data_IF_764489915787
#
_entry.id   IF_764489915787
#
_cell.length_a   1.000
_cell.length_b   1.000
_cell.length_c   1.000
_cell.angle_alpha   90.00
_cell.angle_beta   90.00
_cell.angle_gamma   90.00
#
_symmetry.space_group_name_H-M   'P 1'
#
loop_
_entity.id
_entity.type
_entity.pdbx_description
1 polymer ?
#
# COMPACT_ATOMS: atom_id res chain seq x y z
N UNK A 1 33.38 28.74 33.39
CA UNK A 1 33.19 29.56 31.61
C UNK A 1 31.97 28.34 31.56
N UNK A 2 31.12 27.61 32.11
CA UNK A 2 30.69 26.56 31.59
C UNK A 2 29.11 26.46 31.06
N UNK A 3 28.29 27.46 31.45
CA UNK A 3 26.78 27.70 31.80
C UNK A 3 26.61 28.25 30.22
N UNK A 4 27.14 28.74 29.16
CA UNK A 4 26.57 28.74 27.92
C UNK A 4 26.08 27.35 27.32
N UNK A 5 26.93 26.41 27.13
CA UNK A 5 26.64 25.40 26.75
C UNK A 5 25.60 24.58 27.11
N UNK A 6 25.09 24.14 28.68
CA UNK A 6 23.72 24.00 29.19
C UNK A 6 22.99 25.10 28.78
N UNK A 7 22.93 26.09 28.50
CA UNK A 7 21.62 26.97 28.27
C UNK A 7 21.10 26.30 26.63
N UNK A 8 22.14 26.79 25.78
CA UNK A 8 21.97 26.14 24.44
C UNK A 8 21.13 24.51 24.16
N UNK A 9 21.95 23.37 25.09
CA UNK A 9 21.29 22.13 25.28
C UNK A 9 20.11 21.93 25.73
N UNK A 10 19.79 22.73 26.57
CA UNK A 10 18.29 23.00 27.14
C UNK A 10 17.27 23.51 25.81
N UNK A 11 17.96 24.57 25.73
CA UNK A 11 17.02 25.38 24.49
C UNK A 11 16.47 24.58 23.14
N UNK A 12 18.34 23.86 22.74
CA UNK A 12 17.72 22.61 21.44
C UNK A 12 16.58 21.54 22.04
N UNK A 13 16.58 20.79 23.50
CA UNK A 13 15.52 19.73 24.06
C UNK A 13 14.19 20.39 24.04
N UNK A 14 13.99 21.75 24.36
CA UNK A 14 12.80 22.51 24.05
C UNK A 14 12.34 22.50 22.87
N UNK A 15 13.22 22.98 22.45
CA UNK A 15 12.92 22.97 20.65
C UNK A 15 12.63 21.67 20.00
N UNK A 16 12.98 21.19 20.13
CA UNK A 16 13.00 19.62 19.54
C UNK A 16 11.82 19.19 20.11
N UNK A 17 11.27 18.90 21.74
CA UNK A 17 9.97 18.21 22.20
C UNK A 17 8.90 19.43 22.21
N UNK A 18 8.61 20.39 21.34
CA UNK A 18 8.01 21.17 20.63
C UNK A 18 7.86 20.48 19.65
N UNK A 19 8.40 20.64 18.62
CA UNK A 19 8.36 20.46 17.22
C UNK A 19 8.10 18.62 17.12
N UNK A 20 8.70 17.76 17.80
CA UNK A 20 7.91 16.32 18.24
C UNK A 20 6.26 16.16 18.68
N UNK A 21 6.16 17.22 19.18
CA UNK A 21 4.65 17.28 19.91
C UNK A 21 3.93 17.97 18.98
N UNK A 22 4.08 18.84 18.32
CA UNK A 22 3.49 19.40 17.15
C UNK A 22 3.26 18.33 15.73
N UNK A 23 4.55 17.59 15.82
CA UNK A 23 4.36 16.74 14.72
C UNK A 23 3.44 15.71 15.22
N UNK A 24 3.55 15.40 16.21
CA UNK A 24 2.58 14.41 16.73
C UNK A 24 1.33 14.63 16.60
N UNK A 25 0.64 15.63 16.60
CA UNK A 25 -0.51 16.32 16.91
C UNK A 25 -0.78 16.63 16.05
N UNK A 26 -0.37 17.26 15.24
CA UNK A 26 -0.71 17.13 13.71
C UNK A 26 -0.56 15.44 12.94
N UNK A 27 0.26 15.16 13.18
CA UNK A 27 -0.30 13.21 12.54
C UNK A 27 -1.90 12.78 13.38
N UNK A 28 -2.03 13.09 14.14
CA UNK A 28 -3.36 12.67 14.77
C UNK A 28 -4.28 12.99 14.34
N UNK A 29 -4.63 14.57 14.17
CA UNK A 29 -5.58 15.12 13.16
C UNK A 29 -5.66 14.60 11.65
N UNK A 30 -4.86 14.61 11.00
CA UNK A 30 -4.89 13.84 10.10
C UNK A 30 -4.67 12.56 9.64
N UNK A 31 -4.30 11.58 10.80
CA UNK A 31 -4.96 10.62 10.66
C UNK A 31 -6.07 10.19 11.15
N UNK A 32 -7.15 10.83 12.43
CA UNK A 32 -8.97 10.96 12.18
C UNK A 32 -9.08 11.45 10.87
N UNK A 33 -9.16 12.34 10.69
CA UNK A 33 -9.67 12.95 9.05
C UNK A 33 -9.80 11.89 8.11
N UNK A 34 -8.18 10.81 7.82
CA UNK A 34 -8.39 9.87 6.97
C UNK A 34 -9.08 9.08 7.26
N UNK A 35 -9.59 8.78 8.74
CA UNK A 35 -10.32 7.71 8.75
C UNK A 35 -11.65 8.17 8.66
N UNK A 36 -12.31 9.25 9.17
CA UNK A 36 -13.64 9.81 8.57
C UNK A 36 -13.73 10.34 6.78
N UNK A 37 -13.05 10.45 6.21
CA UNK A 37 -13.00 11.11 5.03
C UNK A 37 -13.04 10.18 4.34
N UNK A 38 -12.11 8.98 4.59
CA UNK A 38 -11.48 8.22 3.51
C UNK A 38 -10.20 8.82 2.21
N UNK A 39 -9.81 9.99 2.71
CA UNK A 39 -9.20 10.98 1.73
C UNK A 39 -7.80 11.44 2.74
N UNK A 40 -6.78 11.05 1.71
CA UNK A 40 -5.29 10.68 2.55
C UNK A 40 -4.68 12.48 2.09
N UNK A 41 -4.87 13.42 2.80
CA UNK A 41 -3.90 14.37 2.93
C UNK A 41 -2.65 14.32 2.25
N UNK A 42 -1.95 15.54 1.35
CA UNK A 42 -0.79 15.36 1.24
C UNK A 42 -0.20 16.01 2.20
N UNK A 43 -0.16 16.27 3.17
CA UNK A 43 0.81 16.86 4.18
C UNK A 43 0.89 15.65 5.15
N UNK A 44 0.01 14.39 4.88
CA UNK A 44 0.24 13.27 5.86
C UNK A 44 1.56 12.11 4.58
N UNK A 45 0.92 12.29 3.46
CA UNK A 45 1.99 11.36 2.40
C UNK A 45 1.65 12.36 0.97
N UNK A 46 2.83 12.34 0.07
CA UNK A 46 3.48 12.86 -0.86
C UNK A 46 2.07 12.59 -2.19
N UNK A 47 1.54 13.36 -2.62
CA UNK A 47 0.48 12.70 -3.80
C UNK A 47 1.09 11.75 -4.68
N UNK A 48 0.23 10.70 -5.29
CA UNK A 48 0.96 9.75 -6.25
C UNK A 48 1.92 10.13 -7.41
N UNK A 49 1.10 11.36 -8.07
CA UNK A 49 1.85 11.76 -9.12
C UNK A 49 2.87 12.91 -9.25
N UNK A 50 3.52 12.91 -7.87
CA UNK A 50 4.92 13.37 -7.82
C UNK A 50 6.01 12.44 -7.36
N UNK A 51 6.34 11.61 -7.67
CA UNK A 51 6.87 10.79 -7.82
C UNK A 51 7.86 10.03 -8.97
N UNK A 52 7.74 10.82 -10.42
CA UNK A 52 8.26 10.83 -11.30
C UNK A 52 9.52 11.84 -10.98
N UNK A 53 10.15 12.60 -10.39
CA UNK A 53 11.05 12.95 -10.54
C UNK A 53 12.27 12.96 -9.17
N UNK A 54 13.14 12.14 -8.43
CA UNK A 54 14.14 12.11 -7.95
C UNK A 54 15.10 12.87 -8.54
N UNK A 55 15.17 14.09 -8.97
CA UNK A 55 16.38 14.76 -9.60
C UNK A 55 16.00 16.17 -10.35
N UNK A 56 15.41 17.13 -9.49
CA UNK A 56 15.30 18.32 -9.91
C UNK A 56 15.77 19.42 -8.55
N UNK A 57 17.29 19.65 -8.28
CA UNK A 57 17.40 20.85 -7.08
C UNK A 57 16.58 21.79 -7.50
N UNK A 58 15.64 22.43 -6.44
CA UNK A 58 14.87 23.65 -6.33
C UNK A 58 15.89 24.64 -5.94
N UNK A 59 16.61 25.11 -6.57
CA UNK A 59 17.39 26.23 -6.64
C UNK A 59 16.19 27.26 -7.59
N UNK A 60 15.20 27.55 -6.61
CA UNK A 60 14.22 28.41 -7.01
C UNK A 60 14.23 30.12 -6.48
N UNK A 61 15.07 31.08 -7.69
CA UNK A 61 14.86 31.68 -8.36
C UNK A 61 15.59 33.16 -7.43
N UNK A 62 16.80 33.25 -7.38
CA UNK A 62 17.68 34.59 -7.31
C UNK A 62 17.34 35.03 -8.77
N UNK A 63 16.20 36.58 -8.52
CA UNK A 63 16.98 37.62 -9.15
C UNK A 63 16.14 38.09 -10.41
N UNK A 64 15.39 38.73 -10.65
CA UNK A 64 15.16 39.50 -11.46
C UNK A 64 13.92 40.42 -11.26
N UNK A 65 13.91 41.84 -10.96
CA UNK A 65 14.67 42.57 -11.32
C UNK A 65 14.09 43.83 -10.79
N UNK A 66 15.14 45.12 -10.05
CA UNK A 66 15.53 46.55 -9.88
C UNK A 66 13.94 46.91 -9.43
N UNK A 67 13.56 47.95 -8.58
CA UNK A 67 13.16 48.80 -8.32
C UNK A 67 13.08 49.63 -6.62
N UNK A 68 13.72 50.79 -6.15
CA UNK A 68 13.58 51.17 -4.64
C UNK A 68 12.24 51.22 -4.51
N UNK A 69 11.87 51.43 -2.76
CA UNK A 69 11.74 52.32 -2.47
C UNK A 69 11.50 51.56 -0.64
N UNK A 70 12.07 51.61 0.59
CA UNK A 70 11.77 53.00 1.20
C UNK A 70 10.82 53.19 2.09
N UNK A 71 10.42 52.55 3.23
CA UNK A 71 9.55 53.10 4.49
C UNK A 71 8.35 54.24 3.67
N UNK A 72 7.04 53.58 3.63
CA UNK A 72 5.83 54.49 4.29
C UNK A 72 4.89 53.88 4.80
N UNK A 73 5.31 54.56 6.20
CA UNK A 73 3.67 54.43 7.22
C UNK A 73 2.41 54.83 6.78
N UNK A 74 1.62 54.56 7.10
CA UNK A 74 -0.47 55.03 7.14
C UNK A 74 -1.13 55.03 6.01
N UNK A 75 -2.30 54.86 7.02
CA UNK A 75 -3.42 55.56 6.37
C UNK A 75 -4.12 54.00 5.44
N UNK A 76 -5.29 53.80 5.83
CA UNK A 76 -6.29 52.97 5.20
C UNK A 76 -6.85 52.97 3.76
N UNK A 77 -6.92 51.38 3.53
CA UNK A 77 -7.99 50.94 2.56
C UNK A 77 -7.66 49.47 2.53
N UNK A 78 -8.61 48.90 2.12
CA UNK A 78 -8.48 47.30 2.34
C UNK A 78 -8.03 46.96 0.80
N UNK A 79 -6.87 46.54 0.77
CA UNK A 79 -6.46 46.30 -0.82
C UNK A 79 -5.99 44.83 -0.58
N UNK A 80 -6.73 43.77 -1.58
CA UNK A 80 -6.55 42.40 -1.54
C UNK A 80 -5.28 41.98 -1.69
N UNK A 81 -4.57 41.41 -0.35
CA UNK A 81 -2.92 41.58 -0.41
C UNK A 81 -2.98 39.82 -0.44
N UNK A 82 -3.07 39.20 -1.53
CA UNK A 82 -2.92 38.15 -1.60
C UNK A 82 -1.48 37.75 -1.10
N UNK A 83 -1.34 37.29 0.00
CA UNK A 83 0.05 37.00 0.95
C UNK A 83 -0.09 35.62 0.00
N UNK A 84 0.99 35.47 -0.93
CA UNK A 84 1.67 34.42 -1.44
C UNK A 84 1.91 33.77 -0.35
N UNK A 85 1.41 32.90 0.61
CA UNK A 85 1.59 32.22 1.58
C UNK A 85 2.63 31.02 1.32
N UNK A 86 4.12 31.25 1.12
CA UNK A 86 4.59 29.53 1.39
C UNK A 86 4.07 28.89 1.85
N UNK A 87 3.50 27.51 1.37
CA UNK A 87 3.47 26.42 2.04
C UNK A 87 4.04 26.30 3.11
N UNK A 88 3.56 26.83 4.50
CA UNK A 88 3.84 26.96 5.99
C UNK A 88 4.53 25.07 6.32
N UNK A 89 3.96 24.39 5.45
CA UNK A 89 3.93 23.20 5.52
C UNK A 89 4.43 22.05 3.60
N UNK A 90 5.17 21.23 4.06
CA UNK A 90 6.10 20.39 3.16
C UNK A 90 4.44 19.40 2.56
N UNK A 91 4.79 18.99 1.51
CA UNK A 91 3.93 17.67 1.35
C UNK A 91 4.39 16.15 2.19
N UNK A 92 4.03 15.71 2.69
CA UNK A 92 4.54 14.55 3.78
C UNK A 92 5.23 14.59 4.86
N UNK A 93 4.89 15.98 5.26
CA UNK A 93 6.07 16.39 6.84
C UNK A 93 5.16 15.64 7.68
N UNK A 94 4.16 15.29 7.84
CA UNK A 94 3.69 14.23 9.07
C UNK A 94 2.87 12.85 8.55
N UNK A 95 4.43 12.20 7.67
CA UNK A 95 3.99 10.95 7.39
C UNK A 95 4.39 10.28 9.01
N UNK A 96 3.60 9.01 9.27
CA UNK A 96 4.14 8.65 10.41
C UNK A 96 4.90 7.19 10.10
N UNK A 97 6.03 7.31 11.23
CA UNK A 97 6.49 6.19 11.41
C UNK A 97 6.20 4.89 11.09
N UNK A 98 6.69 3.78 10.63
CA UNK A 98 6.79 2.29 10.09
C UNK A 98 6.51 1.68 11.74
N UNK A 99 5.37 1.00 12.07
CA UNK A 99 5.39 0.59 13.13
C UNK A 99 5.19 -0.83 13.16
N UNK A 100 4.61 -1.88 12.32
CA UNK A 100 4.73 -3.06 11.75
C UNK A 100 4.75 -3.20 10.24
N UNK A 101 5.59 -4.25 9.87
CA UNK A 101 5.70 -5.02 8.98
C UNK A 101 5.75 -6.71 8.55
N UNK A 102 5.15 -7.06 7.71
CA UNK A 102 4.93 -8.83 7.35
C UNK A 102 4.96 -8.89 6.27
N UNK A 103 5.28 -9.79 5.61
CA UNK A 103 5.24 -10.20 4.25
C UNK A 103 4.71 -11.97 3.86
N UNK A 104 4.12 -11.70 2.80
CA UNK A 104 3.18 -13.07 2.76
C UNK A 104 3.81 -13.73 1.27
N UNK A 105 4.36 -14.88 1.55
CA UNK A 105 5.25 -15.30 0.45
C UNK A 105 3.91 -16.15 -0.22
N UNK A 106 4.09 -15.97 -2.12
CA UNK A 106 3.47 -16.44 -2.64
C UNK A 106 3.47 -17.82 -3.04
N UNK A 107 2.85 -18.63 -3.34
CA UNK A 107 3.14 -19.66 -3.87
C UNK A 107 3.27 -19.55 -5.44
N UNK A 108 4.16 -20.76 -6.04
CA UNK A 108 4.39 -20.36 -7.30
C UNK A 108 3.38 -19.81 -8.58
N UNK A 109 2.03 -19.98 -8.25
CA UNK A 109 0.93 -20.04 -9.22
C UNK A 109 -0.41 -19.12 -8.84
N UNK A 110 0.30 -18.28 -8.07
CA UNK A 110 -0.78 -17.02 -7.67
C UNK A 110 0.80 -15.79 -8.09
N UNK A 111 0.26 -15.07 -8.89
CA UNK A 111 0.60 -13.84 -9.46
C UNK A 111 0.79 -12.64 -8.66
N UNK A 112 1.75 -11.86 -8.29
CA UNK A 112 1.78 -10.96 -7.20
C UNK A 112 0.44 -9.93 -7.06
N UNK A 113 0.62 -9.37 -8.89
CA UNK A 113 -0.19 -8.22 -9.17
C UNK A 113 -1.71 -8.66 -8.71
N UNK A 114 -2.24 -10.23 -9.29
CA UNK A 114 -3.67 -10.55 -8.52
C UNK A 114 -3.78 -10.91 -7.59
N UNK A 115 -2.49 -11.51 -7.05
CA UNK A 115 -2.94 -11.26 -5.36
C UNK A 115 -2.83 -9.76 -4.34
N UNK A 116 -2.57 -8.79 -4.54
CA UNK A 116 -2.75 -7.69 -4.51
C UNK A 116 -4.27 -7.41 -4.59
N UNK A 117 -4.98 -7.24 -6.04
CA UNK A 117 -5.95 -6.30 -6.57
C UNK A 117 -6.81 -7.28 -5.75
N UNK A 118 -6.74 -8.61 -5.59
CA UNK A 118 -7.78 -9.76 -4.74
C UNK A 118 -7.77 -9.38 -3.42
N UNK A 119 -6.56 -9.11 -2.70
CA UNK A 119 -6.79 -8.44 -1.00
C UNK A 119 -7.38 -7.29 -0.94
N UNK A 120 -6.66 -6.18 -2.05
CA UNK A 120 -7.80 -4.86 -1.72
C UNK A 120 -9.45 -5.12 -2.08
N UNK A 121 -9.66 -5.80 -3.36
CA UNK A 121 -11.23 -5.97 -3.56
C UNK A 121 -11.90 -6.96 -2.68
N UNK A 122 -10.94 -7.75 -1.03
CA UNK A 122 -11.76 -9.15 -0.76
C UNK A 122 -11.54 -8.81 0.71
N UNK A 123 -10.14 -8.53 0.87
CA UNK A 123 -10.56 -8.16 2.36
C UNK A 123 -10.50 -6.83 3.12
N UNK A 124 -9.54 -6.19 1.87
CA UNK A 124 -9.53 -4.58 2.67
C UNK A 124 -10.10 -3.53 1.65
N UNK A 125 -11.37 -3.90 1.36
CA UNK A 125 -11.91 -2.58 0.33
C UNK A 125 -12.75 -2.25 1.09
N UNK A 126 -13.43 -2.22 2.41
CA UNK A 126 -14.05 -1.40 2.81
C UNK A 126 -13.22 -0.87 4.12
N UNK A 127 -11.26 -0.84 3.67
CA UNK A 127 -10.68 0.25 4.66
C UNK A 127 -10.05 1.06 3.51
N UNK A 128 -10.54 0.67 2.65
CA UNK A 128 -9.51 1.92 0.83
C UNK A 128 -9.52 3.46 1.45
N UNK A 129 -8.99 4.16 0.79
CA UNK A 129 -8.80 4.94 0.78
C UNK A 129 -8.68 5.41 -0.59
N UNK A 130 -9.95 6.62 -0.55
CA UNK A 130 -10.42 7.20 -2.58
C UNK A 130 -8.91 7.32 -2.95
N UNK A 131 -8.46 8.45 -2.74
CA UNK A 131 -7.53 9.23 -3.40
C UNK A 131 -6.31 8.45 -3.26
N UNK A 132 -6.21 6.95 -2.78
CA UNK A 132 -4.43 6.73 -2.81
C UNK A 132 -4.55 5.35 -2.98
N UNK A 133 -4.05 4.39 -4.17
CA UNK A 133 -4.59 3.36 -4.51
C UNK A 133 -2.98 2.28 -3.54
N UNK A 134 -3.44 1.10 -3.32
CA UNK A 134 -3.28 0.41 -2.30
C UNK A 134 -3.10 0.85 -0.57
N UNK A 135 -3.33 2.13 -0.32
CA UNK A 135 -3.93 2.78 1.04
C UNK A 135 -5.02 2.47 1.46
N UNK A 136 -4.90 2.05 2.56
CA UNK A 136 -5.46 1.33 3.52
C UNK A 136 -5.72 2.23 4.99
N UNK A 137 -6.81 2.31 5.25
CA UNK A 137 -7.13 2.78 7.07
C UNK A 137 -7.75 2.26 7.65
N UNK A 138 -7.47 2.14 9.15
CA UNK A 138 -8.04 1.33 9.80
C UNK A 138 -7.95 1.75 11.08
N UNK A 139 -8.89 1.98 11.95
CA UNK A 139 -9.11 2.08 13.84
C UNK A 139 -9.06 1.20 14.42
N UNK A 140 -8.36 0.80 15.74
CA UNK A 140 -8.63 -0.28 16.43
C UNK A 140 -9.76 0.01 17.48
N UNK A 141 -10.24 -1.17 18.28
CA UNK A 141 -10.89 -0.19 19.28
C UNK A 141 -10.74 0.11 20.65
N UNK A 142 -9.05 1.02 20.84
CA UNK A 142 -8.72 1.84 21.58
C UNK A 142 -8.97 3.11 20.55
N UNK A 143 -9.61 3.29 19.75
CA UNK A 143 -9.24 4.16 18.99
C UNK A 143 -8.13 4.73 18.54
N UNK A 144 -6.94 4.14 18.09
CA UNK A 144 -5.73 4.56 17.69
C UNK A 144 -5.73 4.55 15.95
N UNK A 145 -5.51 5.24 15.01
CA UNK A 145 -5.54 5.60 13.93
C UNK A 145 -4.47 4.79 13.08
N UNK A 146 -4.08 3.88 11.79
CA UNK A 146 -3.45 3.37 11.56
C UNK A 146 -3.89 3.71 9.86
N UNK A 147 -2.27 3.45 8.96
CA UNK A 147 -2.80 3.62 7.45
C UNK A 147 -1.99 2.48 6.98
N UNK A 148 -1.88 1.27 6.35
CA UNK A 148 -1.31 0.66 5.40
C UNK A 148 -1.00 0.82 3.89
N UNK A 149 -0.01 0.06 3.71
CA UNK A 149 0.44 -0.01 2.35
C UNK A 149 0.37 -1.67 2.14
N UNK A 150 -0.20 -1.80 1.49
CA UNK A 150 0.61 -3.55 0.33
C UNK A 150 1.20 -2.93 -0.99
N UNK A 151 2.72 -4.01 -0.90
CA UNK A 151 3.38 -3.36 -1.85
C UNK A 151 4.18 -4.80 -2.13
N UNK A 152 4.41 -4.56 -3.86
CA UNK A 152 4.76 -5.95 -4.18
C UNK A 152 6.22 -6.18 -3.95
N UNK A 153 6.83 -7.33 -3.71
CA UNK A 153 8.36 -7.38 -3.13
C UNK A 153 8.92 -8.33 -3.99
N UNK A 154 8.02 -9.02 -5.49
CA UNK A 154 8.50 -9.71 -6.22
C UNK A 154 9.99 -9.81 -7.15
N UNK A 155 10.24 -8.13 -7.08
CA UNK A 155 11.84 -7.41 -7.89
C UNK A 155 13.20 -7.72 -7.28
N UNK A 156 13.20 -8.32 -6.23
CA UNK A 156 14.65 -8.66 -5.70
C UNK A 156 14.70 -10.35 -5.36
N UNK A 157 13.62 -10.73 -5.40
CA UNK A 157 14.20 -11.82 -4.23
C UNK A 157 13.10 -13.30 -5.49
N UNK A 158 14.05 -14.29 -5.47
CA UNK A 158 13.60 -15.41 -6.12
C UNK A 158 12.04 -16.01 -5.87
N UNK A 159 11.68 -15.90 -4.77
CA UNK A 159 10.18 -16.12 -4.19
C UNK A 159 9.27 -14.73 -4.54
N UNK A 160 8.12 -14.44 -5.18
CA UNK A 160 7.03 -13.85 -5.50
C UNK A 160 6.62 -13.44 -4.25
N UNK A 161 6.30 -12.34 -3.20
CA UNK A 161 5.89 -11.90 -2.04
C UNK A 161 5.34 -10.92 -2.11
N UNK A 162 4.61 -10.42 -0.88
CA UNK A 162 3.51 -9.01 -1.09
C UNK A 162 3.79 -9.25 0.37
N UNK A 163 4.23 -7.36 0.65
CA UNK A 163 4.51 -7.06 2.26
C UNK A 163 3.58 -6.16 2.45
N UNK A 164 2.66 -6.50 3.44
CA UNK A 164 1.79 -5.27 4.57
C UNK A 164 2.53 -4.55 5.73
N UNK A 165 2.46 -2.51 5.14
CA UNK A 165 3.36 -1.95 6.07
C UNK A 165 2.44 -1.28 6.81
N UNK A 166 2.61 -1.12 7.83
CA UNK A 166 1.43 -0.81 9.17
C UNK A 166 2.47 0.45 9.34
N UNK A 167 1.55 2.03 9.40
CA UNK A 167 2.39 3.41 10.15
C UNK A 167 1.40 3.94 10.99
N UNK A 168 2.11 4.53 12.20
CA UNK A 168 0.52 4.97 12.67
C UNK A 168 1.62 5.97 14.06
N UNK A 169 1.00 6.26 14.87
CA UNK A 169 1.69 6.93 15.90
C UNK A 169 2.33 6.28 17.32
N UNK A 170 0.88 5.01 17.44
CA UNK A 170 0.92 4.08 18.39
C UNK A 170 1.35 3.06 17.75
N UNK A 171 2.16 1.86 18.50
CA UNK A 171 1.89 0.15 18.27
C UNK A 171 0.76 -0.39 17.90
N UNK A 172 0.71 -0.62 16.75
CA UNK A 172 -1.15 -1.92 15.88
C UNK A 172 -1.10 -3.11 17.51
N UNK A 173 -2.45 -2.96 17.54
CA UNK A 173 -2.88 -4.03 18.34
C UNK A 173 -3.06 -5.21 17.52
N UNK A 174 -2.98 -6.34 18.25
CA UNK A 174 -3.40 -8.01 17.39
C UNK A 174 -4.60 -7.68 16.69
N UNK A 175 -5.60 -6.71 16.66
CA UNK A 175 -6.06 -6.93 15.56
C UNK A 175 -5.79 -6.56 14.20
N UNK A 176 -4.43 -5.90 13.99
CA UNK A 176 -3.65 -5.82 12.77
C UNK A 176 -2.27 -6.70 12.64
N UNK A 177 -1.76 -7.06 13.75
CA UNK A 177 -0.88 -7.70 13.91
C UNK A 177 -1.38 -9.50 13.41
N UNK A 178 -2.18 -9.50 14.29
CA UNK A 178 -2.26 -11.07 13.82
C UNK A 178 -3.71 -11.51 13.23
N UNK A 179 -4.98 -10.56 13.73
CA UNK A 179 -5.74 -10.70 13.32
C UNK A 179 -6.19 -10.62 11.56
N UNK A 180 -5.86 -9.01 11.52
CA UNK A 180 -5.61 -9.05 9.66
C UNK A 180 -5.38 -10.02 9.21
N UNK A 181 -3.22 -10.02 9.66
CA UNK A 181 -2.32 -10.87 8.62
C UNK A 181 -2.89 -12.70 8.52
N UNK A 182 -3.57 -13.39 9.35
CA UNK A 182 -4.39 -13.91 9.63
C UNK A 182 -5.43 -14.13 8.10
N UNK A 183 -6.50 -13.47 8.59
CA UNK A 183 -7.34 -12.83 7.21
C UNK A 183 -6.70 -12.72 5.69
N UNK A 184 -5.48 -11.94 5.46
CA UNK A 184 -5.03 -12.06 4.48
C UNK A 184 -4.06 -13.09 3.63
N UNK A 185 -3.54 -14.08 4.96
CA UNK A 185 -2.90 -15.10 4.65
C UNK A 185 -4.05 -16.13 3.86
N UNK A 186 -5.23 -15.88 5.20
CA UNK A 186 -6.48 -17.15 4.20
C UNK A 186 -7.07 -17.25 3.29
N UNK A 187 -7.30 -15.51 2.88
CA UNK A 187 -7.91 -15.16 1.41
C UNK A 187 -6.71 -15.27 0.58
N UNK A 188 -5.28 -15.56 0.48
CA UNK A 188 -4.23 -15.96 -0.58
C UNK A 188 -4.12 -17.32 -0.47
N UNK A 189 -4.43 -18.24 0.44
CA UNK A 189 -4.77 -19.29 0.24
C UNK A 189 -6.09 -19.84 -0.23
N UNK A 190 -7.36 -19.41 -0.02
CA UNK A 190 -8.65 -19.84 -0.46
C UNK A 190 -8.80 -19.25 -2.05
N UNK A 191 -7.72 -18.18 -2.45
CA UNK A 191 -7.33 -17.65 -4.17
C UNK A 191 -7.05 -18.84 -4.76
N UNK A 192 -5.71 -19.44 -4.17
CA UNK A 192 -4.65 -20.15 -4.48
C UNK A 192 -5.96 -21.89 -4.85
N UNK A 193 -6.65 -22.00 -3.88
CA UNK A 193 -7.39 -23.28 -3.72
C UNK A 193 -8.69 -23.12 -5.07
N UNK A 194 -9.03 -22.28 -5.11
CA UNK A 194 -9.81 -21.74 -6.64
C UNK A 194 -9.38 -21.80 -7.61
N UNK A 195 -8.16 -21.41 -7.85
CA UNK A 195 -7.05 -21.32 -9.30
C UNK A 195 -6.89 -22.82 -9.17
N UNK A 196 -6.54 -23.44 -8.36
CA UNK A 196 -6.40 -24.67 -8.32
C UNK A 196 -7.54 -25.95 -8.92
N UNK A 197 -8.82 -25.32 -8.19
CA UNK A 197 -10.05 -27.02 -8.50
C UNK A 197 -10.05 -25.88 -9.95
N UNK A 198 -10.40 -25.12 -10.29
CA UNK A 198 -10.52 -24.27 -12.00
C UNK A 198 -9.69 -24.59 -12.83
N UNK A 199 -8.27 -25.52 -12.81
CA UNK A 199 -7.41 -25.70 -13.63
C UNK A 199 -7.79 -27.57 -13.52
N UNK A 200 -8.30 -27.84 -12.30
CA UNK A 200 -8.47 -30.20 -12.55
C UNK A 200 -9.30 -29.74 -14.36
N UNK A 201 -8.74 -30.34 -15.31
CA UNK A 201 -9.86 -30.88 -16.23
C UNK A 201 -10.73 -31.76 -15.43
N UNK A 202 -12.55 -31.50 -16.15
CA UNK A 202 -13.05 -32.32 -15.56
C UNK A 202 -12.61 -33.73 -16.55
N UNK A 203 -11.82 -34.35 -15.55
CA UNK A 203 -11.98 -36.39 -16.53
C UNK A 203 -12.86 -36.37 -16.58
N UNK A 204 -13.92 -36.06 -17.80
CA UNK A 204 -14.75 -36.96 -18.56
C UNK A 204 -14.26 -38.46 -18.65
N UNK A 205 -14.63 -39.63 -17.97
CA UNK A 205 -14.53 -40.61 -18.21
C UNK A 205 -14.81 -41.05 -19.27
N UNK A 206 -13.91 -41.37 -20.28
CA UNK A 206 -13.99 -42.35 -21.64
C UNK A 206 -14.46 -43.68 -21.44
N UNK A 207 -15.54 -44.04 -21.81
CA UNK A 207 -15.90 -45.31 -21.65
C UNK A 207 -14.87 -46.10 -22.50
N UNK A 208 -14.04 -47.40 -21.35
CA UNK A 208 -13.43 -48.47 -21.71
C UNK A 208 -14.34 -49.21 -22.67
N UNK A 209 -13.82 -48.84 -24.13
CA UNK A 209 -13.79 -50.04 -25.23
C UNK A 209 -13.18 -51.48 -24.77
N UNK A 210 -14.17 -52.80 -24.18
CA UNK A 210 -13.43 -53.73 -23.77
C UNK A 210 -13.33 -54.33 -25.01
N UNK A 211 -12.08 -54.02 -25.81
CA UNK A 211 -11.82 -55.41 -26.95
C UNK A 211 -11.02 -56.46 -25.98
N UNK A 212 -12.08 -57.39 -25.57
CA UNK A 212 -11.65 -59.01 -25.53
C UNK A 212 -11.09 -59.94 -26.61
N UNK A 213 -9.68 -60.48 -26.72
CA UNK A 213 -9.62 -60.68 -27.13
C UNK A 213 -9.65 -62.72 -27.35
N UNK A 214 -8.94 -63.51 -28.41
CA UNK A 214 -9.62 -64.24 -29.17
C UNK A 214 -9.30 -65.73 -29.08
N UNK A 215 -10.68 -66.45 -29.59
CA UNK A 215 -10.57 -67.71 -29.05
C UNK A 215 -11.20 -68.32 -30.74
N UNK A 216 -10.62 -69.82 -30.86
CA UNK A 216 -10.15 -70.21 -31.88
C UNK A 216 -11.84 -71.31 -32.29
N UNK A 217 -12.08 -71.50 -33.48
CA UNK A 217 -12.13 -73.04 -34.32
C UNK A 217 -13.10 -73.16 -34.72
N UNK A 218 -12.93 -73.88 -36.20
CA UNK A 218 -13.45 -74.88 -37.14
C UNK A 218 -14.54 -74.70 -37.77
N UNK A 219 -15.23 -74.67 -39.03
CA UNK A 219 -15.30 -75.59 -39.86
C UNK A 219 -16.12 -75.58 -40.80
N UNK A 220 -15.30 -75.52 -42.19
CA UNK A 220 -16.49 -76.28 -43.16
C UNK A 220 -17.03 -75.24 -43.84
N UNK A 221 -17.42 -74.99 -45.36
CA UNK A 221 -17.08 -76.03 -46.41
C UNK A 221 -17.37 -75.38 -47.90
N UNK A 222 -16.72 -76.09 -48.48
CA UNK A 222 -17.56 -75.55 -50.41
C UNK A 222 -17.39 -74.38 -50.89
N UNK A 223 -16.42 -75.01 -52.21
CA UNK A 223 -16.89 -74.66 -53.77
C UNK A 223 -16.71 -73.80 -54.72
N UNK A 224 -16.55 -74.14 -55.99
CA UNK A 224 -16.70 -73.40 -57.45
C UNK A 224 -15.52 -72.64 -57.39
N UNK A 225 -14.16 -72.86 -58.23
CA UNK A 225 -13.90 -73.06 -59.92
C UNK A 225 -14.79 -71.97 -60.42
N UNK A 226 -13.84 -71.08 -61.17
CA UNK A 226 -14.04 -71.07 -62.68
C UNK A 226 -12.75 -70.77 -63.41
N UNK A 227 -12.32 -70.88 -64.01
CA UNK A 227 -11.25 -70.49 -65.53
C UNK A 227 -11.45 -68.88 -65.30
#
# INVERSE_FOLDING_TARGET
MSTGLDELGLLTRLHLGIAATVTQVNQFLLLQQMHETRSCSPLLLPSPHNTSSSSSIMLASARSSSHNNLFDMATGAPSSTSVSSSPFFWPGQFECPLKFQTTFVLKSRLVPHLALNMLCSSALEQFQVHNRHHLFVYRDKRGHVFYMTLVDKSQGSSSAAIELQVFGIREPSDEITVELCRVLEQKLDDTLLRILMKAMPTMKAAPRTVAGAPGSSSSLSSSSRQN
#
